data_IF_060752731439
#
_entry.id   IF_060752731439
#
_cell.length_a   1.000
_cell.length_b   1.000
_cell.length_c   1.000
_cell.angle_alpha   90.00
_cell.angle_beta   90.00
_cell.angle_gamma   90.00
#
_symmetry.space_group_name_H-M   'P 1'
#
loop_
_entity.id
_entity.type
_entity.pdbx_description
1 polymer ?
#
# COMPACT_ATOMS: atom_id res chain seq x y z
N UNK A 1 -29.05 10.35 -13.49
CA UNK A 1 -29.58 11.98 -13.02
C UNK A 1 -27.55 11.72 -12.20
N UNK A 2 -27.48 10.78 -11.08
CA UNK A 2 -26.53 11.28 -10.36
C UNK A 2 -24.73 10.93 -10.82
N UNK A 3 -24.68 10.18 -12.30
CA UNK A 3 -23.86 9.84 -13.29
C UNK A 3 -23.82 10.94 -14.18
N UNK A 4 -24.58 11.15 -14.90
CA UNK A 4 -24.64 12.16 -16.39
C UNK A 4 -24.51 13.62 -15.70
N UNK A 5 -24.75 14.49 -15.08
CA UNK A 5 -24.82 15.51 -14.17
C UNK A 5 -23.48 15.86 -14.04
N UNK A 6 -23.13 15.41 -12.84
CA UNK A 6 -21.03 15.76 -12.71
C UNK A 6 -20.67 15.19 -14.08
N UNK A 7 -20.53 14.50 -15.27
CA UNK A 7 -19.66 14.01 -15.85
C UNK A 7 -19.97 15.21 -16.91
N UNK A 8 -21.14 15.79 -17.32
CA UNK A 8 -21.38 17.09 -18.22
C UNK A 8 -21.27 18.09 -17.96
N UNK A 9 -20.84 18.17 -16.63
CA UNK A 9 -20.38 19.56 -16.15
C UNK A 9 -18.55 19.48 -16.03
N UNK A 10 -18.45 18.19 -15.87
CA UNK A 10 -17.12 18.37 -15.93
C UNK A 10 -16.26 18.24 -17.49
N UNK A 11 -17.19 17.82 -18.31
CA UNK A 11 -16.98 18.03 -19.66
C UNK A 11 -17.14 19.21 -20.21
N UNK A 12 -18.26 20.12 -19.98
CA UNK A 12 -18.21 21.15 -20.20
C UNK A 12 -16.93 22.27 -19.68
N UNK A 13 -16.43 22.19 -18.78
CA UNK A 13 -14.85 23.12 -17.75
C UNK A 13 -13.66 22.18 -18.98
N UNK A 14 -14.01 20.85 -19.61
CA UNK A 14 -12.71 20.83 -19.88
C UNK A 14 -12.67 21.64 -21.77
N UNK A 15 -13.60 21.77 -22.33
CA UNK A 15 -14.34 22.37 -23.33
C UNK A 15 -13.99 23.88 -23.20
N UNK A 16 -14.64 24.71 -22.33
CA UNK A 16 -14.57 26.04 -21.95
C UNK A 16 -12.86 26.12 -21.46
N UNK A 17 -12.16 25.44 -20.54
CA UNK A 17 -10.71 25.50 -20.47
C UNK A 17 -9.72 24.95 -21.36
N UNK A 18 -9.79 24.48 -22.50
CA UNK A 18 -9.21 23.44 -23.20
C UNK A 18 -7.81 24.79 -23.80
N UNK A 19 -8.14 26.10 -23.68
CA UNK A 19 -6.85 26.74 -24.24
C UNK A 19 -6.02 27.12 -23.09
N UNK A 20 -6.66 26.70 -21.55
CA UNK A 20 -5.38 27.22 -20.84
C UNK A 20 -4.50 26.05 -19.82
N UNK A 21 -4.82 24.59 -21.04
CA UNK A 21 -4.53 23.54 -19.92
C UNK A 21 -2.98 23.20 -20.51
N UNK A 22 -2.31 23.27 -19.57
CA UNK A 22 -0.62 22.51 -19.88
C UNK A 22 -0.50 21.24 -19.81
N UNK A 23 -0.44 20.84 -20.97
CA UNK A 23 -0.19 19.45 -21.06
C UNK A 23 1.02 18.74 -20.57
N UNK A 24 1.97 19.57 -20.68
CA UNK A 24 3.31 19.15 -20.37
C UNK A 24 3.36 18.80 -18.46
N UNK A 25 2.54 19.93 -17.56
CA UNK A 25 2.72 19.69 -16.05
C UNK A 25 1.38 18.65 -15.63
N UNK A 26 0.23 18.21 -16.76
CA UNK A 26 -0.54 17.37 -16.36
C UNK A 26 0.34 15.76 -16.61
N UNK A 27 1.23 15.81 -17.76
CA UNK A 27 1.98 14.75 -18.09
C UNK A 27 2.99 14.25 -16.64
N UNK A 28 3.70 15.55 -16.43
CA UNK A 28 4.62 15.26 -14.84
C UNK A 28 4.09 15.22 -13.99
N UNK A 29 2.75 15.47 -13.52
CA UNK A 29 2.07 15.32 -11.90
C UNK A 29 1.51 14.08 -12.39
N UNK A 30 0.62 13.35 -13.55
CA UNK A 30 0.69 12.04 -13.80
C UNK A 30 1.49 11.15 -13.82
N UNK A 31 2.63 11.51 -13.90
CA UNK A 31 3.99 10.80 -13.95
C UNK A 31 4.34 10.67 -12.44
N UNK A 32 4.33 11.12 -12.00
CA UNK A 32 4.82 10.85 -10.37
C UNK A 32 3.68 10.23 -9.03
N UNK A 33 2.29 11.10 -9.93
CA UNK A 33 1.13 9.81 -9.04
C UNK A 33 1.31 8.46 -9.53
N UNK A 34 1.86 8.10 -10.48
CA UNK A 34 1.50 6.70 -11.08
C UNK A 34 3.01 6.16 -10.27
N UNK A 35 4.03 6.72 -10.22
CA UNK A 35 5.58 6.57 -9.82
C UNK A 35 5.25 5.95 -8.47
N UNK A 36 4.42 7.27 -7.73
CA UNK A 36 4.06 7.03 -5.74
C UNK A 36 2.97 6.11 -5.71
N UNK A 37 2.23 5.94 -6.52
CA UNK A 37 1.68 4.74 -6.44
C UNK A 37 2.27 3.23 -7.06
N UNK A 38 2.79 3.07 -7.52
CA UNK A 38 3.68 1.83 -7.76
C UNK A 38 4.56 1.60 -6.71
N UNK A 39 5.44 2.95 -6.38
CA UNK A 39 6.35 2.21 -4.79
C UNK A 39 5.50 2.19 -3.78
N UNK A 40 4.63 2.75 -3.84
CA UNK A 40 3.77 2.46 -2.08
C UNK A 40 3.12 1.12 -2.21
N UNK A 41 2.39 0.90 -3.37
CA UNK A 41 1.97 -0.81 -3.75
C UNK A 41 2.94 -1.96 -3.56
N UNK A 42 4.36 -1.50 -4.73
CA UNK A 42 5.31 -2.40 -3.73
C UNK A 42 5.47 -2.54 -2.27
N UNK A 43 6.01 -1.54 -1.51
CA UNK A 43 6.07 -1.65 -0.39
C UNK A 43 4.76 -2.64 0.52
N UNK A 44 3.49 -2.28 -0.01
CA UNK A 44 2.62 -3.05 0.98
C UNK A 44 2.16 -4.34 0.08
N UNK A 45 3.04 -4.77 -0.48
CA UNK A 45 2.88 -6.11 -0.92
C UNK A 45 3.92 -6.70 -0.02
N UNK A 46 5.45 -6.19 -0.63
CA UNK A 46 5.93 -6.49 0.34
C UNK A 46 5.94 -7.13 1.97
N UNK A 47 5.72 -6.09 2.36
CA UNK A 47 5.23 -6.37 3.70
C UNK A 47 3.83 -7.15 4.12
N UNK A 48 3.14 -7.45 3.20
CA UNK A 48 2.15 -8.65 3.35
C UNK A 48 2.08 -9.48 3.33
N UNK A 49 3.10 -9.77 2.06
CA UNK A 49 4.08 -11.05 1.78
C UNK A 49 4.95 -11.56 2.84
N UNK A 50 5.58 -10.33 3.34
CA UNK A 50 6.55 -11.25 4.79
C UNK A 50 5.31 -11.29 6.08
N UNK A 51 4.53 -11.23 6.32
CA UNK A 51 3.65 -10.90 7.62
C UNK A 51 2.78 -12.46 7.68
N UNK A 52 2.23 -12.55 6.42
CA UNK A 52 1.43 -13.76 5.93
C UNK A 52 2.23 -14.86 5.88
N UNK A 53 3.63 -15.10 5.13
CA UNK A 53 4.39 -16.41 4.75
C UNK A 53 4.75 -16.32 6.64
N UNK A 54 5.32 -15.56 7.36
CA UNK A 54 5.60 -15.90 8.97
C UNK A 54 4.42 -16.59 9.57
N UNK A 55 3.02 -15.86 9.05
CA UNK A 55 2.10 -16.02 10.33
C UNK A 55 1.56 -17.54 9.87
N UNK A 56 1.80 -17.98 8.42
CA UNK A 56 1.18 -19.39 8.00
C UNK A 56 2.07 -20.36 8.49
N UNK A 57 3.38 -20.32 8.54
CA UNK A 57 4.72 -20.93 8.78
C UNK A 57 5.10 -21.41 9.93
N UNK A 58 5.00 -19.93 10.67
CA UNK A 58 5.25 -20.34 12.48
C UNK A 58 4.14 -19.03 13.35
N UNK A 59 3.65 -19.77 13.11
CA UNK A 59 2.06 -19.54 13.85
C UNK A 59 1.85 -19.40 15.16
N UNK A 60 1.93 -18.07 15.84
CA UNK A 60 1.70 -17.81 17.58
C UNK A 60 0.52 -16.97 17.96
N UNK A 61 -0.30 -17.14 18.68
CA UNK A 61 -1.34 -16.08 18.67
C UNK A 61 -1.14 -14.33 18.43
N UNK A 62 0.15 -14.19 19.12
CA UNK A 62 0.63 -12.55 18.70
C UNK A 62 0.92 -12.17 17.20
N UNK A 63 1.10 -13.22 16.81
CA UNK A 63 1.05 -12.67 15.14
C UNK A 63 -0.31 -12.63 14.40
N UNK A 64 -0.85 -13.49 14.80
CA UNK A 64 -2.44 -12.97 14.43
C UNK A 64 -3.00 -11.70 15.14
N UNK A 65 -3.03 -11.56 15.92
CA UNK A 65 -3.48 -10.23 16.60
C UNK A 65 -2.68 -9.12 15.90
N UNK A 66 -0.72 -8.98 15.61
CA UNK A 66 -0.38 -8.30 14.91
C UNK A 66 -1.13 -7.82 13.33
N UNK A 67 -1.19 -9.05 12.64
CA UNK A 67 -1.60 -8.94 11.36
C UNK A 67 -3.10 -8.00 11.75
N UNK A 68 -4.32 -8.77 12.40
CA UNK A 68 -5.41 -8.17 12.69
C UNK A 68 -5.40 -6.73 13.23
N UNK A 69 -4.58 -6.23 13.98
CA UNK A 69 -4.15 -4.87 13.92
C UNK A 69 -3.62 -4.40 13.51
N UNK A 70 -2.88 -4.64 12.22
CA UNK A 70 -2.29 -3.98 11.10
C UNK A 70 -3.16 -4.18 10.20
N UNK A 71 -4.29 -4.69 9.90
CA UNK A 71 -5.21 -4.37 9.25
C UNK A 71 -6.47 -3.68 9.42
N UNK A 72 -6.60 -3.00 10.75
CA UNK A 72 -7.43 -1.83 11.09
C UNK A 72 -7.29 -1.13 10.38
N UNK A 73 -5.87 -0.57 9.73
CA UNK A 73 -6.02 0.70 9.15
C UNK A 73 -6.73 1.05 8.23
N UNK A 74 -7.54 0.37 7.37
CA UNK A 74 -8.31 0.44 6.29
C UNK A 74 -9.67 0.66 6.69
N UNK A 75 -10.08 0.46 7.80
CA UNK A 75 -11.00 0.70 8.32
C UNK A 75 -11.01 2.26 8.93
N UNK A 76 -9.81 3.28 9.12
CA UNK A 76 -9.86 4.73 9.43
C UNK A 76 -10.01 5.28 8.36
N UNK A 77 -10.94 6.38 8.17
CA UNK A 77 -10.75 7.17 7.16
C UNK A 77 -9.21 7.85 7.07
N UNK A 78 -9.17 8.35 5.75
CA UNK A 78 -7.67 8.55 4.89
C UNK A 78 -7.01 9.85 5.62
N UNK A 79 -8.32 10.81 6.40
CA UNK A 79 -8.06 11.87 6.79
C UNK A 79 -7.29 11.75 8.55
N UNK A 80 -8.38 10.91 9.30
CA UNK A 80 -7.88 10.66 10.36
C UNK A 80 -6.45 9.98 10.24
N UNK A 81 -6.10 8.97 9.33
CA UNK A 81 -5.08 8.40 9.55
C UNK A 81 -3.73 9.44 9.02
N UNK A 82 -3.84 10.87 8.43
CA UNK A 82 -3.07 11.40 8.19
C UNK A 82 -3.06 12.56 9.42
N UNK A 83 -3.79 13.22 9.90
CA UNK A 83 -3.82 13.67 10.94
C UNK A 83 -2.48 13.03 12.00
N UNK A 84 -4.07 11.88 12.31
CA UNK A 84 -2.62 10.94 13.42
C UNK A 84 -1.12 10.75 13.00
N UNK A 85 -0.63 10.62 11.81
CA UNK A 85 0.51 10.41 11.42
C UNK A 85 1.22 11.73 11.55
N UNK A 86 0.67 13.14 11.29
CA UNK A 86 1.19 14.35 11.77
C UNK A 86 1.54 14.56 13.26
N UNK A 87 0.53 14.29 14.09
CA UNK A 87 0.77 14.74 15.27
C UNK A 87 1.40 13.45 16.09
N UNK A 88 1.94 12.57 15.96
CA UNK A 88 2.82 11.46 15.80
C UNK A 88 4.46 11.45 15.54
N UNK A 89 4.41 12.23 14.37
CA UNK A 89 5.57 12.52 14.07
C UNK A 89 6.22 13.95 14.79
N UNK A 90 5.11 14.77 14.77
CA UNK A 90 5.24 15.95 15.83
C UNK A 90 5.99 15.49 17.00
N UNK A 91 5.01 14.60 17.69
CA UNK A 91 5.60 14.17 19.23
C UNK A 91 7.25 13.69 18.90
N UNK A 92 6.96 12.85 18.14
CA UNK A 92 8.71 12.02 18.07
C UNK A 92 9.71 13.40 17.87
N UNK A 93 9.41 14.18 17.19
CA UNK A 93 10.18 15.25 16.78
C UNK A 93 10.51 16.10 18.33
N UNK A 94 9.65 16.20 18.83
CA UNK A 94 9.78 16.71 19.92
C UNK A 94 10.92 15.63 21.33
N UNK A 95 10.51 14.67 21.14
CA UNK A 95 10.89 14.10 22.70
C UNK A 95 12.20 13.53 21.70
N UNK A 96 12.83 12.96 20.93
CA UNK A 96 14.29 12.84 19.85
C UNK A 96 14.88 13.68 19.77
N UNK A 97 14.28 15.16 19.89
CA UNK A 97 15.10 15.94 19.18
C UNK A 97 15.96 16.13 17.31
N UNK A 98 15.29 15.13 16.99
CA UNK A 98 15.93 14.63 15.67
C UNK A 98 14.97 15.77 15.11
N UNK A 99 15.84 17.03 14.35
CA UNK A 99 15.34 17.07 12.84
C UNK A 99 14.73 16.60 11.82
N UNK A 100 13.50 15.74 12.12
CA UNK A 100 12.65 14.98 11.51
C UNK A 100 11.73 15.92 10.61
N UNK A 101 11.61 17.25 10.31
CA UNK A 101 11.24 18.39 9.92
C UNK A 101 11.62 18.61 8.50
N UNK A 102 12.58 17.52 8.13
CA UNK A 102 12.95 16.98 6.63
C UNK A 102 12.14 16.07 6.40
N UNK A 103 12.01 14.97 7.29
CA UNK A 103 11.04 13.58 6.78
C UNK A 103 9.44 13.73 7.58
N UNK A 104 9.05 14.54 7.97
CA UNK A 104 7.41 15.05 8.65
C UNK A 104 6.84 15.33 7.20
N UNK A 105 7.24 15.72 6.14
CA UNK A 105 6.68 15.91 4.59
C UNK A 105 7.75 15.05 3.47
N UNK A 106 7.80 13.98 4.35
CA UNK A 106 8.74 13.28 3.12
C UNK A 106 8.08 12.06 2.27
N UNK A 107 8.16 11.26 1.21
CA UNK A 107 7.97 10.24 0.76
C UNK A 107 8.31 9.00 1.78
N UNK A 108 8.75 8.77 2.11
CA UNK A 108 9.19 7.90 3.82
C UNK A 108 8.02 7.81 4.13
N UNK A 109 7.30 8.80 4.83
CA UNK A 109 6.30 9.30 5.80
C UNK A 109 4.68 8.72 5.25
N UNK A 110 4.70 9.10 3.86
CA UNK A 110 3.81 9.01 2.91
C UNK A 110 3.37 7.24 2.28
N UNK A 111 4.89 7.02 2.18
CA UNK A 111 5.32 5.52 1.66
C UNK A 111 4.62 4.70 3.55
N UNK A 112 4.66 5.01 4.40
CA UNK A 112 4.48 4.23 5.79
C UNK A 112 3.12 4.40 5.84
N UNK A 113 2.71 5.67 5.52
CA UNK A 113 0.77 5.56 5.36
C UNK A 113 0.20 5.06 4.90
N UNK A 114 0.74 4.91 3.58
CA UNK A 114 0.14 3.52 2.89
C UNK A 114 0.34 2.09 3.20
N UNK A 115 1.12 1.86 3.58
CA UNK A 115 1.55 0.80 4.33
C UNK A 115 0.39 0.70 5.30
N UNK A 116 0.34 1.54 5.95
CA UNK A 116 -1.03 1.15 7.40
C UNK A 116 -2.03 1.18 7.05
N UNK A 117 -2.59 1.72 6.03
CA UNK A 117 -3.70 1.43 5.25
C UNK A 117 -4.02 0.51 4.83
N UNK A 118 -3.44 0.24 3.49
CA UNK A 118 -3.63 -0.52 2.51
C UNK A 118 -3.45 -2.21 2.56
N UNK A 119 -2.22 -2.55 3.76
CA UNK A 119 -1.58 -3.62 4.01
C UNK A 119 -3.06 -4.75 4.62
N UNK A 120 -4.28 -4.08 5.12
CA UNK A 120 -5.80 -5.30 4.99
C UNK A 120 -5.46 -5.77 3.24
N UNK A 121 -5.69 -5.03 2.35
CA UNK A 121 -5.79 -5.32 1.31
C UNK A 121 -4.37 -6.29 0.50
N UNK A 122 -3.72 -6.07 0.64
CA UNK A 122 -2.28 -6.87 0.33
C UNK A 122 -2.28 -8.14 1.45
N UNK A 123 -2.64 -8.00 2.42
CA UNK A 123 -2.86 -9.41 3.46
C UNK A 123 -3.80 -10.08 3.09
N UNK A 124 -5.19 -9.56 1.91
CA UNK A 124 -6.19 -10.47 2.26
C UNK A 124 -6.17 -11.34 0.33
N UNK A 125 -4.97 -10.41 -0.52
CA UNK A 125 -5.31 -11.29 -1.44
C UNK A 125 -3.86 -12.06 -1.14
N UNK A 126 -2.83 -11.89 -0.15
CA UNK A 126 -1.86 -13.32 -0.36
C UNK A 126 -2.62 -14.55 0.43
N UNK A 127 -3.75 -14.04 1.30
CA UNK A 127 -3.95 -15.44 2.17
C UNK A 127 -4.70 -16.02 1.07
N UNK A 128 -5.14 -15.14 0.32
CA UNK A 128 -6.44 -16.22 -0.12
C UNK A 128 -5.52 -16.57 -1.31
N UNK A 129 -4.71 -16.57 -1.80
CA UNK A 129 -3.08 -17.50 -2.82
C UNK A 129 -2.76 -18.44 -1.62
N UNK A 130 -2.50 -18.01 -0.38
CA UNK A 130 -2.14 -19.47 0.41
C UNK A 130 -2.85 -20.42 0.27
N UNK A 131 -3.98 -20.25 0.63
CA UNK A 131 -5.39 -20.95 0.76
C UNK A 131 -5.48 -22.07 -0.37
N UNK A 132 -4.99 -21.17 -1.76
CA UNK A 132 -5.06 -22.21 -2.72
C UNK A 132 -4.15 -23.72 -2.88
N UNK A 133 -2.85 -23.37 -1.88
CA UNK A 133 -1.83 -23.88 -1.89
C UNK A 133 -1.71 -25.46 -1.51
N UNK A 134 -1.40 -26.21 -1.63
CA UNK A 134 -1.56 -27.89 -0.63
C UNK A 134 -0.90 -27.92 0.54
N UNK A 135 -1.59 -28.09 2.14
CA UNK A 135 -0.85 -27.61 2.98
C UNK A 135 0.47 -28.17 3.19
N UNK A 136 0.62 -29.17 2.50
CA UNK A 136 2.04 -30.13 2.32
C UNK A 136 2.98 -29.89 1.07
N UNK A 137 2.75 -28.71 0.56
CA UNK A 137 3.66 -28.27 -0.27
C UNK A 137 4.78 -27.87 0.35
N UNK A 138 5.18 -27.39 1.08
CA UNK A 138 6.03 -26.82 2.14
C UNK A 138 6.91 -27.76 2.58
N UNK A 139 6.17 -28.67 2.89
CA UNK A 139 6.72 -30.03 3.84
C UNK A 139 7.26 -30.88 2.77
N UNK A 140 6.94 -31.00 1.63
CA UNK A 140 7.55 -31.93 1.02
C UNK A 140 8.66 -31.23 0.35
N UNK A 141 8.28 -29.72 0.42
CA UNK A 141 9.77 -29.20 -0.35
C UNK A 141 10.99 -29.59 0.97
N UNK A 142 10.50 -29.59 2.15
CA UNK A 142 11.73 -29.42 3.25
C UNK A 142 12.55 -30.96 3.16
N UNK A 143 11.16 -32.43 3.20
CA UNK A 143 11.93 -33.46 3.13
C UNK A 143 12.92 -33.94 2.05
N UNK A 144 12.30 -32.88 1.04
CA UNK A 144 13.74 -33.21 -0.45
C UNK A 144 14.97 -31.90 -0.01
N UNK A 145 15.03 -31.82 1.15
CA UNK A 145 16.60 -31.13 1.30
C UNK A 145 16.26 -30.00 1.05
N UNK A 146 15.51 -28.98 0.73
CA UNK A 146 15.26 -27.83 0.94
C UNK A 146 15.31 -27.10 1.98
N UNK A 147 16.22 -26.08 2.62
CA UNK A 147 15.90 -25.00 3.77
C UNK A 147 14.49 -24.27 3.12
N UNK A 148 13.99 -23.78 4.66
CA UNK A 148 12.89 -22.67 4.43
C UNK A 148 12.92 -21.83 3.72
N UNK A 149 13.55 -21.00 3.50
CA UNK A 149 14.04 -20.07 2.59
C UNK A 149 14.03 -20.24 1.41
N UNK A 150 14.69 -21.56 0.94
CA UNK A 150 14.41 -21.81 -0.45
C UNK A 150 13.43 -22.70 -0.84
N UNK A 151 12.50 -23.51 -0.11
CA UNK A 151 11.07 -23.94 -0.08
C UNK A 151 10.19 -22.54 -0.58
N UNK A 152 10.11 -21.78 0.24
CA UNK A 152 9.40 -20.51 -0.14
C UNK A 152 10.02 -19.80 -1.18
N UNK A 153 11.44 -19.56 -1.86
CA UNK A 153 11.10 -19.18 -3.31
C UNK A 153 11.35 -19.95 -4.30
N UNK A 154 11.55 -20.97 -3.92
CA UNK A 154 11.19 -22.45 -5.50
C UNK A 154 9.34 -22.68 -5.25
N UNK A 155 8.77 -22.90 -4.11
CA UNK A 155 7.94 -23.93 -4.25
C UNK A 155 6.51 -22.71 -4.37
N UNK A 156 7.02 -21.80 -2.75
CA UNK A 156 5.56 -21.10 -2.59
C UNK A 156 5.34 -19.62 -3.09
N UNK A 157 6.34 -18.95 -3.64
CA UNK A 157 6.50 -17.72 -4.14
C UNK A 157 5.70 -18.14 -5.77
N UNK A 158 6.25 -18.73 -6.43
CA UNK A 158 6.10 -18.70 -7.78
C UNK A 158 4.56 -19.22 -7.60
N UNK A 159 3.69 -20.17 -6.81
CA UNK A 159 2.62 -20.40 -7.14
C UNK A 159 1.38 -18.95 -6.28
N UNK A 160 1.89 -18.40 -5.75
CA UNK A 160 1.40 -16.62 -5.41
C UNK A 160 1.76 -15.74 -6.03
N UNK A 161 2.24 -15.78 -7.28
CA UNK A 161 2.59 -14.69 -8.46
C UNK A 161 1.23 -14.28 -8.68
N UNK A 162 0.10 -14.93 -8.67
CA UNK A 162 -1.18 -14.30 -9.55
C UNK A 162 -1.48 -13.16 -8.60
N UNK A 163 -1.97 -14.17 -6.96
CA UNK A 163 -2.19 -13.16 -6.42
C UNK A 163 -1.31 -11.99 -5.80
N UNK A 164 -0.11 -12.33 -6.07
CA UNK A 164 0.87 -11.46 -5.74
C UNK A 164 0.84 -9.84 -6.57
N UNK A 165 0.24 -10.58 -7.83
CA UNK A 165 0.45 -9.63 -8.50
C UNK A 165 -1.53 -8.87 -8.85
N UNK A 166 -2.42 -9.51 -8.68
CA UNK A 166 -3.49 -9.01 -7.88
C UNK A 166 -3.74 -8.01 -7.31
N UNK A 167 -2.84 -8.63 -6.05
CA UNK A 167 -3.07 -7.74 -4.62
C UNK A 167 -2.27 -6.47 -4.93
N UNK A 168 -1.60 -6.51 -5.72
CA UNK A 168 -0.47 -5.11 -6.33
C UNK A 168 -1.22 -4.26 -7.14
N UNK A 169 -2.09 -5.03 -7.98
CA UNK A 169 -3.00 -4.13 -9.03
C UNK A 169 -4.03 -3.27 -8.06
N UNK A 170 -4.59 -4.14 -6.82
CA UNK A 170 -6.06 -3.86 -6.40
C UNK A 170 -5.03 -2.49 -5.37
N UNK A 171 -4.17 -2.68 -4.51
CA UNK A 171 -3.49 -1.30 -4.07
C UNK A 171 -2.82 -0.77 -4.72
N UNK A 172 -2.66 -0.35 -6.32
CA UNK A 172 -1.92 0.61 -6.63
C UNK A 172 -3.34 1.40 -7.17
N UNK A 173 -4.21 0.77 -7.12
CA UNK A 173 -5.72 1.75 -7.95
C UNK A 173 -5.70 2.57 -6.72
N UNK A 174 -5.87 1.55 -5.49
CA UNK A 174 -6.64 2.20 -4.05
C UNK A 174 -5.46 4.05 -3.44
N UNK A 175 -4.04 3.24 -4.28
CA UNK A 175 -3.83 3.90 -3.77
C UNK A 175 -3.64 5.70 -4.74
N UNK A 176 -3.79 5.33 -6.01
CA UNK A 176 -4.25 6.05 -7.16
C UNK A 176 -5.50 7.36 -6.80
N UNK A 177 -6.33 6.69 -5.96
CA UNK A 177 -7.55 7.33 -5.69
C UNK A 177 -7.71 7.83 -4.38
N UNK A 178 -6.68 7.41 -3.64
CA UNK A 178 -6.17 8.16 -2.24
C UNK A 178 -6.05 9.62 -2.21
N UNK A 179 -6.90 10.43 -2.52
CA UNK A 179 -6.26 11.95 -1.98
C UNK A 179 -5.91 12.49 -0.68
N UNK A 180 -6.60 12.14 0.01
CA UNK A 180 -6.87 12.75 1.76
C UNK A 180 -5.31 12.44 2.39
N UNK A 181 -4.47 11.35 2.12
CA UNK A 181 -3.16 10.99 3.02
C UNK A 181 -2.26 11.78 1.79
N UNK A 182 -2.76 11.72 0.56
CA UNK A 182 -1.49 12.23 -0.52
C UNK A 182 -1.31 13.71 -0.60
N UNK A 183 -2.46 14.51 0.23
CA UNK A 183 -2.48 16.06 0.21
C UNK A 183 -2.37 16.25 1.44
N UNK A 184 -2.17 15.51 2.40
CA UNK A 184 -1.87 16.05 3.98
C UNK A 184 -0.86 15.71 4.22
N UNK A 185 -0.19 14.62 3.45
CA UNK A 185 1.83 14.19 4.01
C UNK A 185 2.62 14.44 2.56
N UNK A 186 2.12 14.80 1.85
CA UNK A 186 2.88 15.22 0.59
C UNK A 186 4.16 16.40 0.93
N UNK A 187 5.47 16.25 0.29
CA UNK A 187 6.32 17.39 1.06
C UNK A 187 5.43 18.86 -0.11
N UNK A 188 6.50 19.73 0.72
CA UNK A 188 5.95 21.20 -0.09
C UNK A 188 6.85 20.92 -1.84
N UNK A 189 6.60 21.07 -2.41
CA UNK A 189 7.15 21.25 -3.60
C UNK A 189 6.99 19.69 -4.12
N UNK A 190 5.73 19.05 -4.44
CA UNK A 190 5.41 17.84 -5.02
C UNK A 190 4.60 18.35 -5.95
#
# INVERSE_FOLDING_TARGET
VGFVIPVSVLLNFIFSGFSIIDFKEIFYTSFFSITLAFTGAFFVMLVSIFLILISNYKSNNLQKSIIFLASCGYALPGTILAVGMVIFLGWINEYLHFHLSYFAGGFIVLIFAYIVRFLAVGNASIRSGILKIHPNAMDASLTMGAGFFRGVKIVIMPLLLSNILIGGILVFVDILKELPITLLLRPFNF
#
